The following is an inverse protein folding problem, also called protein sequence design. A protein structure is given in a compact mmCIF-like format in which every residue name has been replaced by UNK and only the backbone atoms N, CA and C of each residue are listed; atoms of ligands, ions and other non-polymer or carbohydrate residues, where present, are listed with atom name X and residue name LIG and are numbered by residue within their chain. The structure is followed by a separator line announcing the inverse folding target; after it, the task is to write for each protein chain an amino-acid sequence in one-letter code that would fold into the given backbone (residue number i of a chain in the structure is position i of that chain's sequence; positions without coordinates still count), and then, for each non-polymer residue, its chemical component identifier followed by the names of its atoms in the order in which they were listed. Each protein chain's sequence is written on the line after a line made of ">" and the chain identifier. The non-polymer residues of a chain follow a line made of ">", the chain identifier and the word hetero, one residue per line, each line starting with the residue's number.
data_IF_488197244372
#
_entry.id   IF_488197244372
#
_cell.length_a   1.000
_cell.length_b   1.000
_cell.length_c   1.000
_cell.angle_alpha   90.00
_cell.angle_beta   90.00
_cell.angle_gamma   90.00
#
_symmetry.space_group_name_H-M   'P 1'
#
loop_
_entity.id
_entity.type
_entity.pdbx_description
1 polymer ?
#
# COMPACT_ATOMS: atom_id res chain seq x y z
N UNK A 1 18.68 7.88 -5.10
CA UNK A 1 19.11 8.06 -6.26
C UNK A 1 19.91 9.27 -5.94
N UNK A 2 21.58 9.56 -6.73
CA UNK A 2 22.02 10.35 -6.55
C UNK A 2 21.24 11.70 -7.63
N UNK A 3 21.25 12.92 -7.82
CA UNK A 3 20.84 14.30 -8.42
C UNK A 3 21.74 14.61 -8.26
N UNK A 4 21.96 16.00 -9.56
CA UNK A 4 22.70 17.17 -9.64
C UNK A 4 23.08 17.79 -8.54
N UNK A 5 21.71 17.85 -7.48
CA UNK A 5 21.52 18.97 -6.17
C UNK A 5 21.34 17.93 -4.90
N UNK A 6 21.56 16.62 -5.41
CA UNK A 6 21.68 16.03 -3.70
C UNK A 6 21.07 14.67 -4.50
N UNK A 7 19.69 13.77 -3.45
CA UNK A 7 19.44 12.78 -3.75
C UNK A 7 17.89 12.86 -3.51
N UNK A 8 17.53 12.07 -4.43
CA UNK A 8 16.20 11.58 -4.14
C UNK A 8 15.98 9.91 -4.20
N UNK A 9 14.91 9.91 -3.10
CA UNK A 9 14.03 8.55 -2.54
C UNK A 9 12.73 8.78 -3.19
N UNK A 10 13.00 8.02 -4.79
CA UNK A 10 11.77 7.22 -5.35
C UNK A 10 11.21 6.30 -5.27
N UNK A 11 11.18 5.33 -4.29
CA UNK A 11 10.97 4.36 -3.68
C UNK A 11 11.01 4.26 -2.64
N UNK A 12 9.86 3.38 -1.85
CA UNK A 12 10.24 3.09 -0.05
C UNK A 12 10.22 1.80 -0.24
N UNK A 13 11.06 1.58 1.13
CA UNK A 13 10.77 0.35 1.74
C UNK A 13 12.50 0.72 2.20
N UNK A 14 12.68 -0.27 3.56
CA UNK A 14 13.79 -0.54 4.36
C UNK A 14 14.93 -1.03 3.61
N UNK A 15 16.18 0.37 3.81
CA UNK A 15 17.41 0.45 3.54
C UNK A 15 18.33 1.07 3.82
N UNK A 16 19.61 1.28 3.29
CA UNK A 16 20.47 2.05 3.59
C UNK A 16 21.06 2.31 3.03
N UNK A 17 21.30 3.82 2.26
CA UNK A 17 22.45 3.88 1.11
C UNK A 17 23.49 4.64 1.88
N UNK A 18 24.64 4.89 1.58
CA UNK A 18 25.99 5.43 1.83
C UNK A 18 26.28 6.06 0.26
N UNK A 19 27.12 7.15 0.29
CA UNK A 19 26.89 7.65 -0.92
C UNK A 19 27.69 9.25 -0.95
N UNK A 20 28.43 9.86 -1.70
CA UNK A 20 29.08 11.66 -1.62
C UNK A 20 28.25 12.60 -1.95
N UNK A 21 27.80 13.30 -1.26
CA UNK A 21 26.67 14.12 -1.73
C UNK A 21 27.15 15.43 -0.27
N UNK A 22 26.90 16.64 -1.04
CA UNK A 22 26.86 17.80 -0.35
C UNK A 22 28.74 18.15 0.13
N UNK A 23 29.56 17.79 -0.26
CA UNK A 23 30.98 17.75 -0.16
C UNK A 23 31.36 16.38 0.54
N UNK A 24 31.02 15.89 0.99
CA UNK A 24 31.51 14.85 2.14
C UNK A 24 30.57 13.32 1.84
N UNK A 25 31.09 12.11 1.92
CA UNK A 25 30.44 10.83 2.38
C UNK A 25 29.23 11.05 3.50
N UNK A 26 27.72 10.77 3.26
CA UNK A 26 26.79 10.86 3.99
C UNK A 26 25.85 9.35 4.09
N UNK A 27 25.72 8.44 5.06
CA UNK A 27 24.28 7.26 5.22
C UNK A 27 23.37 7.76 5.40
N UNK A 28 22.43 7.75 4.85
CA UNK A 28 20.54 7.33 4.76
C UNK A 28 20.35 6.18 4.70
N UNK A 29 19.97 6.10 6.06
CA UNK A 29 18.63 4.98 6.65
C UNK A 29 17.40 5.51 6.32
N UNK A 30 16.64 4.33 5.62
CA UNK A 30 15.14 4.48 5.47
C UNK A 30 14.46 3.49 6.72
N UNK A 31 14.09 3.93 7.56
CA UNK A 31 12.78 2.95 8.15
C UNK A 31 11.37 3.24 8.01
N UNK A 32 10.79 1.75 7.42
CA UNK A 32 9.04 2.00 7.69
C UNK A 32 8.77 0.65 6.91
N UNK A 33 7.41 0.32 7.22
CA UNK A 33 7.03 -1.07 6.97
C UNK A 33 5.90 -0.22 5.54
N UNK A 34 6.11 0.67 4.67
CA UNK A 34 5.65 0.19 3.46
C UNK A 34 5.87 -0.57 2.60
N UNK A 35 4.47 -1.34 2.03
CA UNK A 35 3.56 -0.62 1.28
C UNK A 35 2.44 -0.32 2.92
N UNK A 36 2.72 -1.25 3.91
CA UNK A 36 1.36 -1.56 4.75
C UNK A 36 1.42 -0.75 5.57
N UNK A 37 2.33 0.46 6.00
CA UNK A 37 1.64 1.44 6.53
C UNK A 37 1.92 2.89 5.44
N UNK A 38 1.70 3.78 6.59
CA UNK A 38 1.73 5.23 5.80
C UNK A 38 3.14 5.92 5.82
N UNK A 39 4.01 5.28 6.80
CA UNK A 39 5.38 6.70 7.40
C UNK A 39 6.24 5.97 7.36
N UNK A 40 6.96 6.42 6.78
CA UNK A 40 8.36 6.44 6.12
C UNK A 40 9.24 7.57 7.06
N UNK A 41 10.45 7.11 8.01
CA UNK A 41 11.37 7.42 8.44
C UNK A 41 12.75 7.51 7.43
N UNK A 42 13.33 9.03 7.50
CA UNK A 42 14.51 9.20 6.95
C UNK A 42 15.55 9.14 8.37
N UNK A 43 17.10 8.43 8.22
CA UNK A 43 17.62 9.29 9.13
C UNK A 43 18.91 9.57 8.32
N UNK A 44 19.41 10.62 8.69
CA UNK A 44 20.76 11.29 8.09
C UNK A 44 21.82 10.83 9.03
N UNK A 45 22.82 10.28 8.48
CA UNK A 45 24.36 10.32 9.16
C UNK A 45 25.55 10.50 8.25
N UNK A 46 26.23 11.71 8.94
CA UNK A 46 27.10 12.60 8.62
C UNK A 46 26.65 13.89 8.40
N UNK A 47 27.35 15.08 7.60
CA UNK A 47 27.04 16.33 7.36
C UNK A 47 27.27 17.07 5.79
N UNK A 48 26.29 17.76 5.63
CA UNK A 48 26.23 18.83 4.61
C UNK A 48 25.35 19.58 3.67
N UNK A 49 25.60 20.14 2.54
CA UNK A 49 24.34 21.08 2.22
C UNK A 49 24.16 20.43 0.82
N UNK A 50 22.79 19.60 0.84
CA UNK A 50 22.61 18.83 -0.23
C UNK A 50 20.83 19.26 -0.40
N UNK A 51 19.77 18.73 -1.28
CA UNK A 51 18.62 18.58 -1.05
C UNK A 51 18.52 17.12 -1.59
N UNK A 52 17.25 16.68 -0.03
CA UNK A 52 17.01 15.88 0.07
C UNK A 52 15.27 15.86 -0.91
N UNK A 53 15.30 15.02 -2.10
CA UNK A 53 14.01 14.95 -2.58
C UNK A 53 13.14 13.86 -2.39
N UNK A 54 11.89 13.67 -2.18
CA UNK A 54 10.63 12.64 -1.92
C UNK A 54 9.93 12.85 -2.83
N UNK A 55 9.27 11.42 -3.54
CA UNK A 55 8.39 11.19 -4.48
C UNK A 55 6.64 11.31 -3.61
N UNK A 56 6.09 12.01 -4.09
CA UNK A 56 4.73 11.81 -3.41
C UNK A 56 4.04 11.13 -4.53
N UNK A 57 3.31 10.13 -4.31
CA UNK A 57 2.72 9.08 -4.67
C UNK A 57 1.31 9.77 -5.28
N UNK A 58 1.08 9.87 -6.56
CA UNK A 58 -0.48 10.33 -7.11
C UNK A 58 -1.65 10.07 -6.13
N UNK A 59 -1.92 9.31 -5.58
CA UNK A 59 -3.12 8.75 -4.34
C UNK A 59 -3.11 9.42 -3.43
N UNK A 60 -1.76 10.38 -2.95
CA UNK A 60 -1.18 11.11 -1.72
C UNK A 60 -1.86 12.14 -1.75
N UNK A 61 -3.37 12.65 -1.35
CA UNK A 61 -3.60 14.47 -1.32
C UNK A 61 -2.82 14.75 -0.60
N UNK A 62 -2.63 14.43 0.26
CA UNK A 62 -1.83 15.74 1.75
C UNK A 62 -1.10 14.80 2.21
N UNK A 63 0.24 14.91 1.43
CA UNK A 63 1.65 14.54 2.63
C UNK A 63 1.81 15.40 3.80
N UNK A 64 2.01 14.83 4.63
CA UNK A 64 2.79 15.22 5.53
C UNK A 64 4.26 15.08 6.06
N UNK A 65 5.23 16.37 6.11
CA UNK A 65 6.62 15.99 5.45
C UNK A 65 6.80 16.71 7.17
N UNK A 66 7.25 16.07 8.01
CA UNK A 66 8.40 16.68 9.23
C UNK A 66 10.45 16.54 9.27
N UNK A 67 10.88 17.54 9.79
CA UNK A 67 12.50 17.55 10.14
C UNK A 67 12.42 17.95 10.87
N UNK A 68 13.25 17.07 12.11
CA UNK A 68 13.40 16.84 13.45
C UNK A 68 12.09 17.45 14.11
N UNK A 69 10.84 16.87 13.76
CA UNK A 69 9.61 16.66 14.47
C UNK A 69 8.99 18.43 14.15
N UNK A 70 9.52 19.05 13.28
CA UNK A 70 8.79 20.36 12.81
C UNK A 70 8.21 19.93 11.44
N UNK A 71 6.63 20.51 11.17
CA UNK A 71 6.42 20.73 9.73
C UNK A 71 7.32 21.33 9.09
N UNK A 72 7.19 20.76 7.81
CA UNK A 72 8.14 21.01 6.75
C UNK A 72 7.30 21.91 5.67
N UNK A 73 6.83 22.81 5.19
CA UNK A 73 6.58 23.43 3.80
C UNK A 73 7.26 23.55 3.17
N UNK A 74 7.11 22.41 1.79
CA UNK A 74 7.73 22.55 0.62
C UNK A 74 7.06 21.98 -0.55
N UNK A 75 7.35 23.07 -1.80
CA UNK A 75 7.08 23.32 -2.81
C UNK A 75 6.86 21.59 -3.29
N UNK A 76 6.10 21.07 -4.35
CA UNK A 76 5.81 19.96 -4.99
C UNK A 76 5.61 18.96 -4.12
N UNK A 77 5.08 19.48 -2.92
CA UNK A 77 4.27 18.46 -1.88
C UNK A 77 2.96 18.12 -2.08
N UNK A 78 2.62 17.66 -3.61
CA UNK A 78 1.43 17.79 -4.31
C UNK A 78 1.70 16.47 -4.92
N UNK A 79 0.36 15.85 -4.78
CA UNK A 79 -0.35 14.34 -5.66
C UNK A 79 0.70 14.34 -6.94
N UNK A 80 1.57 13.09 -7.18
CA UNK A 80 2.21 13.27 -8.03
C UNK A 80 3.52 13.83 -8.66
N UNK A 81 4.02 14.47 -7.31
CA UNK A 81 4.82 15.70 -7.06
C UNK A 81 6.67 15.15 -6.61
N UNK A 82 7.10 16.11 -6.77
CA UNK A 82 8.58 15.91 -6.01
C UNK A 82 8.86 16.72 -4.52
N UNK A 83 8.76 16.34 -3.78
CA UNK A 83 9.05 17.50 -2.68
C UNK A 83 10.22 17.69 -2.41
N UNK A 84 10.84 18.84 -2.18
CA UNK A 84 12.43 18.73 -2.03
C UNK A 84 12.88 19.68 -0.51
N UNK A 85 13.39 19.27 0.00
CA UNK A 85 14.24 19.78 0.73
C UNK A 85 15.74 20.26 1.07
N UNK A 86 15.73 21.36 0.68
CA UNK A 86 17.66 21.90 0.63
C UNK A 86 17.87 22.31 1.81
N UNK A 87 18.57 21.54 2.56
CA UNK A 87 18.74 21.99 4.16
C UNK A 87 20.52 22.12 4.24
N UNK A 88 21.38 22.62 5.11
CA UNK A 88 22.63 22.03 5.88
C UNK A 88 21.79 20.73 6.47
N UNK A 89 22.34 19.34 6.48
CA UNK A 89 22.47 18.58 7.42
C UNK A 89 22.93 18.43 8.40
N UNK A 90 22.79 17.60 9.20
CA UNK A 90 23.53 17.28 10.68
C UNK A 90 23.12 15.82 10.69
N UNK A 91 24.71 15.22 11.59
CA UNK A 91 24.39 14.02 12.06
C UNK A 91 23.19 13.19 13.22
N UNK A 92 22.18 12.49 12.83
CA UNK A 92 21.27 12.55 13.12
C UNK A 92 19.72 12.80 13.07
N UNK A 93 19.98 14.18 12.01
CA UNK A 93 18.76 14.60 11.68
C UNK A 93 17.49 13.57 11.29
N UNK A 94 16.61 13.67 11.22
CA UNK A 94 15.19 12.89 10.93
C UNK A 94 14.56 13.79 10.02
N UNK A 95 13.88 12.79 9.01
CA UNK A 95 12.85 13.22 8.09
C UNK A 95 12.06 12.49 8.19
N UNK A 96 10.50 12.90 8.32
CA UNK A 96 9.10 11.90 8.68
C UNK A 96 8.69 12.28 7.10
N UNK A 97 8.24 11.01 6.36
CA UNK A 97 7.13 11.18 5.40
C UNK A 97 6.26 10.60 5.80
N UNK A 98 5.25 11.40 6.01
CA UNK A 98 3.33 10.53 6.09
C UNK A 98 2.91 10.46 4.93
N UNK A 99 2.36 9.11 4.24
CA UNK A 99 1.64 9.59 2.90
C UNK A 99 0.35 9.16 2.86
N UNK A 100 -0.73 9.55 4.18
CA UNK A 100 -2.16 9.09 4.37
C UNK A 100 -2.76 8.81 2.83
N UNK A 101 -3.90 7.80 3.39
CA UNK A 101 -4.61 6.98 1.86
C UNK A 101 -6.03 7.15 2.30
N UNK A 102 -6.89 6.98 1.69
CA UNK A 102 -8.53 6.32 1.63
C UNK A 102 -8.08 5.11 1.18
N UNK A 103 -9.27 4.48 1.22
CA UNK A 103 -9.71 3.25 0.36
C UNK A 103 -10.36 3.69 -1.08
N UNK A 104 -9.60 3.55 -2.37
CA UNK A 104 -9.86 4.08 -3.22
C UNK A 104 -10.85 3.02 -4.03
N UNK A 105 -12.14 3.14 -4.73
CA UNK A 105 -12.59 2.11 -5.75
C UNK A 105 -11.89 1.99 -7.28
N UNK A 106 -11.69 1.45 -7.78
CA UNK A 106 -10.82 1.54 -9.35
C UNK A 106 -12.17 0.57 -9.80
N UNK A 107 -12.54 1.23 -10.46
CA UNK A 107 -13.94 0.90 -11.92
C UNK A 107 -13.29 0.25 -13.02
N UNK A 108 -13.79 -0.87 -13.49
CA UNK A 108 -13.00 -1.35 -14.72
C UNK A 108 -14.68 -1.16 -15.78
N UNK A 109 -13.75 -1.53 -16.94
CA UNK A 109 -14.87 -0.86 -18.06
C UNK A 109 -16.29 -1.52 -18.35
N UNK A 110 -16.28 -2.61 -17.64
CA UNK A 110 -17.24 -3.44 -17.71
C UNK A 110 -18.12 -3.95 -16.30
N UNK A 111 -17.90 -2.60 -15.35
CA UNK A 111 -18.72 -2.15 -14.42
C UNK A 111 -17.93 -2.72 -12.56
N UNK A 112 -17.39 -3.81 -12.92
CA UNK A 112 -16.72 -4.42 -11.59
C UNK A 112 -15.52 -3.29 -11.51
N UNK A 113 -15.53 -3.33 -9.84
CA UNK A 113 -14.61 -2.62 -9.54
C UNK A 113 -13.86 -3.52 -8.24
N UNK A 114 -12.58 -3.05 -8.43
CA UNK A 114 -11.48 -3.31 -7.33
C UNK A 114 -11.03 -2.05 -5.93
N UNK A 115 -10.75 -2.48 -5.08
CA UNK A 115 -10.42 -2.05 -3.78
C UNK A 115 -8.74 -1.81 -3.87
N UNK A 116 -8.10 -0.39 -3.70
CA UNK A 116 -7.15 -0.13 -3.47
C UNK A 116 -6.67 0.47 -2.07
N UNK A 117 -6.05 0.60 -1.21
CA UNK A 117 -5.20 1.48 -0.19
C UNK A 117 -3.85 1.41 -0.06
N UNK A 118 -3.43 3.06 -0.12
CA UNK A 118 -2.06 3.64 -0.95
C UNK A 118 -1.70 3.21 -2.04
N UNK A 119 -0.29 2.32 -2.32
CA UNK A 119 0.02 2.21 -2.88
C UNK A 119 -0.51 -0.07 -3.47
N UNK A 120 -1.42 -0.57 -2.67
CA UNK A 120 -1.69 -1.71 -2.35
C UNK A 120 -3.03 -1.85 -3.16
N UNK A 121 -3.11 -2.53 -4.28
CA UNK A 121 -4.63 -3.58 -4.58
C UNK A 121 -4.62 -4.65 -3.43
N UNK A 122 -6.09 -4.49 -3.06
CA UNK A 122 -6.44 -6.18 -2.54
C UNK A 122 -7.76 -7.03 -3.22
N UNK A 123 -7.58 -7.77 -3.26
CA UNK A 123 -8.00 -9.28 -2.99
C UNK A 123 -8.51 -10.57 -2.53
N UNK A 124 -9.90 -10.60 -3.08
CA UNK A 124 -9.99 -11.87 -2.11
C UNK A 124 -8.99 -13.30 -2.16
N UNK A 125 -8.60 -13.52 -1.28
CA UNK A 125 -7.76 -14.83 -1.18
C UNK A 125 -8.88 -16.35 -1.33
N UNK A 126 -8.31 -17.27 -2.58
CA UNK A 126 -9.42 -18.23 -2.69
C UNK A 126 -8.72 -19.20 -2.22
N UNK A 127 -9.21 -19.81 -0.56
CA UNK A 127 -8.38 -21.27 -1.09
C UNK A 127 -8.30 -22.35 -1.45
N UNK A 128 -7.32 -22.56 -1.74
CA UNK A 128 -6.66 -23.54 -2.93
C UNK A 128 -5.88 -24.60 -2.77
N UNK A 129 -5.60 -25.54 -3.62
CA UNK A 129 -4.71 -26.80 -3.41
C UNK A 129 -4.09 -26.88 -4.55
N UNK A 130 -2.77 -26.77 -4.28
CA UNK A 130 -1.99 -27.26 -5.43
C UNK A 130 -1.40 -28.32 -5.79
N UNK A 131 -1.80 -28.70 -7.64
CA UNK A 131 -0.89 -30.08 -7.81
C UNK A 131 0.45 -29.72 -8.67
N UNK A 132 1.21 -30.50 -8.35
CA UNK A 132 2.36 -30.42 -9.15
C UNK A 132 2.09 -31.07 -10.20
N UNK A 133 1.85 -30.51 -11.99
CA UNK A 133 1.68 -31.03 -12.92
C UNK A 133 3.53 -31.68 -13.51
N UNK A 134 4.27 -30.81 -13.78
CA UNK A 134 5.37 -31.31 -13.54
C UNK A 134 6.77 -30.75 -13.14
N UNK A 135 7.42 -31.76 -12.58
CA UNK A 135 9.17 -31.29 -11.78
C UNK A 135 9.89 -31.84 -12.89
N UNK A 136 11.02 -30.12 -12.63
CA UNK A 136 12.29 -30.08 -13.08
C UNK A 136 13.55 -30.64 -12.68
N UNK A 137 13.32 -31.47 -11.76
CA UNK A 137 14.64 -32.45 -10.63
C UNK A 137 15.54 -31.05 -10.06
N UNK A 138 14.68 -29.79 -10.14
CA UNK A 138 15.50 -28.52 -9.48
C UNK A 138 14.73 -28.57 -8.15
N UNK A 139 15.14 -28.05 -6.77
CA UNK A 139 14.36 -27.62 -5.66
C UNK A 139 13.76 -26.51 -5.90
N UNK A 140 12.06 -27.09 -5.18
CA UNK A 140 11.43 -26.03 -5.55
C UNK A 140 11.33 -25.02 -7.08
N UNK A 141 11.71 -26.13 -8.63
CA UNK A 141 11.35 -25.90 -9.41
C UNK A 141 10.43 -26.56 -10.16
N UNK A 142 9.02 -26.27 -10.26
CA UNK A 142 8.12 -27.20 -10.96
C UNK A 142 7.14 -26.37 -10.83
N UNK A 143 5.72 -26.64 -12.34
CA UNK A 143 4.85 -26.71 -12.45
C UNK A 143 4.04 -26.75 -11.70
N UNK A 144 3.02 -25.96 -11.06
CA UNK A 144 1.81 -26.10 -9.92
C UNK A 144 0.31 -25.64 -10.43
N UNK A 145 -0.53 -26.44 -10.91
CA UNK A 145 -2.29 -26.19 -10.93
C UNK A 145 -2.50 -26.00 -9.85
N UNK A 146 -3.23 -24.57 -9.27
CA UNK A 146 -3.96 -24.58 -8.26
C UNK A 146 -5.48 -24.34 -8.93
N UNK A 147 -6.48 -25.11 -7.73
CA UNK A 147 -7.68 -25.27 -8.01
C UNK A 147 -8.54 -25.00 -6.29
N UNK A 148 -9.51 -24.28 -6.61
CA UNK A 148 -10.41 -23.94 -5.63
C UNK A 148 -10.35 -25.14 -4.63
N UNK A 149 -10.12 -24.79 -3.19
CA UNK A 149 -10.79 -25.80 -2.17
C UNK A 149 -12.54 -26.14 -2.58
N UNK A 150 -12.46 -27.86 -2.67
CA UNK A 150 -14.28 -27.56 -2.82
C UNK A 150 -14.75 -27.03 -1.84
N UNK A 151 -15.86 -26.70 -1.98
CA UNK A 151 -16.79 -25.49 -1.74
C UNK A 151 -16.24 -24.45 -1.20
N UNK A 152 -15.44 -23.64 -1.88
CA UNK A 152 -14.51 -22.67 -1.67
C UNK A 152 -16.04 -21.48 -1.98
N UNK A 153 -16.12 -20.54 -1.58
CA UNK A 153 -16.43 -19.55 -1.90
C UNK A 153 -15.92 -18.30 -2.50
N UNK A 154 -16.10 -17.76 -3.41
CA UNK A 154 -15.16 -16.74 -4.50
C UNK A 154 -16.29 -15.74 -5.29
N UNK A 155 -17.53 -16.07 -5.21
CA UNK A 155 -18.42 -15.05 -6.49
C UNK A 155 -19.12 -14.46 -5.01
N UNK A 156 -18.92 -13.27 -4.96
CA UNK A 156 -18.87 -12.03 -4.36
C UNK A 156 -19.12 -10.79 -5.17
N UNK A 157 -20.38 -9.63 -4.79
CA UNK A 157 -20.32 -8.71 -5.09
C UNK A 157 -19.57 -7.82 -4.67
N UNK A 158 -19.18 -6.86 -4.00
CA UNK A 158 -18.75 -5.81 -3.27
C UNK A 158 -20.28 -4.47 -3.39
N UNK A 159 -20.67 -4.50 -2.19
CA UNK A 159 -21.44 -3.03 -2.09
C UNK A 159 -20.67 -2.08 -1.65
N UNK A 160 -20.79 -1.03 -2.76
CA UNK A 160 -19.69 0.12 -2.94
C UNK A 160 -20.82 1.49 -2.25
N UNK A 161 -20.51 2.07 -1.57
CA UNK A 161 -20.98 3.71 -1.14
C UNK A 161 -20.45 4.36 -1.98
N UNK A 162 -21.15 5.14 -3.21
CA UNK A 162 -21.48 6.11 -4.23
C UNK A 162 -21.47 7.51 -3.42
N UNK A 163 -21.66 7.88 -2.76
CA UNK A 163 -21.20 8.88 -1.95
C UNK A 163 -19.93 9.30 -1.52
N UNK A 164 -19.84 8.12 -0.34
CA UNK A 164 -18.01 7.73 0.39
C UNK A 164 -17.53 6.43 -0.52
N UNK A 165 -16.68 7.05 -1.14
CA UNK A 165 -16.12 5.64 -1.80
C UNK A 165 -15.36 5.55 -0.73
N UNK A 166 -14.19 6.04 0.14
CA UNK A 166 -13.70 5.57 1.55
C UNK A 166 -14.71 4.94 2.41
N UNK A 167 -15.67 4.92 2.54
CA UNK A 167 -16.66 3.51 3.45
C UNK A 167 -16.75 2.74 2.62
N UNK A 168 -16.58 2.29 1.35
CA UNK A 168 -17.03 1.00 0.96
C UNK A 168 -15.95 -0.04 1.41
N UNK A 169 -15.03 0.45 2.23
CA UNK A 169 -13.78 -0.93 3.23
C UNK A 169 -13.10 0.36 4.38
N UNK A 170 -12.76 -0.48 5.23
CA UNK A 170 -11.77 0.03 6.03
C UNK A 170 -10.56 -0.79 6.21
N UNK A 171 -9.75 -0.01 6.27
CA UNK A 171 -8.18 -1.10 6.47
C UNK A 171 -8.39 -1.13 7.90
N UNK A 172 -8.18 -2.52 8.28
CA UNK A 172 -8.06 -3.17 9.25
C UNK A 172 -6.93 -3.82 9.71
N UNK A 173 -5.80 -3.97 10.89
CA UNK A 173 -4.59 -4.60 11.57
C UNK A 173 -5.20 -5.71 11.14
N UNK A 174 -4.08 -6.48 10.55
CA UNK A 174 -4.39 -7.75 10.47
C UNK A 174 -3.42 -8.67 11.84
N UNK A 175 -3.48 -9.84 11.63
CA UNK A 175 -2.25 -10.97 13.17
C UNK A 175 -1.21 -10.88 12.05
N UNK A 176 -0.55 -9.75 12.34
CA UNK A 176 1.00 -10.03 11.72
C UNK A 176 1.52 -10.42 12.91
N UNK A 177 1.72 -12.23 12.20
CA UNK A 177 2.65 -13.02 12.82
C UNK A 177 4.15 -12.31 12.78
N UNK A 178 5.18 -12.29 13.21
CA UNK A 178 6.39 -12.04 13.45
C UNK A 178 7.35 -12.47 12.05
N UNK A 179 6.43 -12.98 11.05
CA UNK A 179 6.79 -13.49 9.47
C UNK A 179 7.06 -12.36 8.73
N UNK A 180 7.12 -13.21 7.29
CA UNK A 180 7.23 -12.01 6.85
C UNK A 180 6.08 -11.69 6.14
N UNK A 181 6.27 -9.87 5.81
CA UNK A 181 4.64 -9.49 5.60
C UNK A 181 4.19 -9.51 4.28
N UNK A 182 4.72 -10.30 3.42
CA UNK A 182 4.29 -10.64 2.25
C UNK A 182 3.23 -12.22 2.93
N UNK A 183 3.99 -12.73 3.55
CA UNK A 183 3.16 -14.55 3.72
C UNK A 183 2.29 -14.10 4.99
N UNK A 184 2.36 -13.31 6.02
CA UNK A 184 1.60 -12.84 7.04
C UNK A 184 1.20 -11.04 6.75
N UNK A 185 0.19 -10.39 6.14
CA UNK A 185 0.38 -9.24 5.57
C UNK A 185 -0.40 -8.38 7.22
N UNK A 186 0.69 -7.42 7.24
CA UNK A 186 -0.21 -6.66 8.66
C UNK A 186 -0.88 -5.55 8.59
N UNK A 187 -2.00 -5.97 7.39
CA UNK A 187 -3.07 -5.26 6.94
C UNK A 187 -3.98 -6.20 6.20
N UNK A 188 -5.14 -5.47 6.26
CA UNK A 188 -6.65 -6.17 5.25
C UNK A 188 -7.81 -5.06 5.43
N UNK A 189 -8.59 -4.72 3.90
CA UNK A 189 -9.51 -4.68 3.87
C UNK A 189 -10.46 -5.49 4.38
N UNK A 190 -11.70 -4.51 5.29
CA UNK A 190 -13.17 -5.38 5.57
C UNK A 190 -13.95 -4.27 4.56
N UNK A 191 -14.63 -5.51 4.06
CA UNK A 191 -15.26 -4.67 3.47
C UNK A 191 -16.65 -5.61 3.05
N UNK A 192 -17.98 -4.85 2.79
CA UNK A 192 -19.38 -5.38 2.68
C UNK A 192 -19.75 -6.01 1.39
N UNK A 193 -20.14 -6.95 1.12
CA UNK A 193 -20.37 -8.04 -0.03
C UNK A 193 -21.70 -8.58 0.31
N UNK A 194 -22.16 -9.16 -1.14
CA UNK A 194 -23.21 -10.07 -1.20
C UNK A 194 -22.69 -10.98 -2.03
N UNK A 195 -23.03 -12.49 -0.91
CA UNK A 195 -22.89 -14.15 -1.79
C UNK A 195 -23.97 -13.90 -3.17
N UNK A 196 -23.52 -14.90 -3.65
CA UNK A 196 -23.81 -15.65 -4.88
C UNK A 196 -25.80 -15.84 -4.68
N UNK A 197 -26.48 -15.96 -3.15
CA UNK A 197 -27.42 -15.99 -2.63
C UNK A 197 -28.02 -14.54 -2.35
N UNK A 198 -27.35 -13.40 -2.91
CA UNK A 198 -27.89 -11.82 -2.49
C UNK A 198 -27.57 -12.03 -0.96
N UNK A 199 -27.03 -12.49 -0.07
CA UNK A 199 -26.51 -12.52 1.31
C UNK A 199 -25.75 -11.81 1.84
N UNK A 200 -25.66 -10.74 2.51
CA UNK A 200 -24.44 -10.27 2.63
C UNK A 200 -23.62 -10.62 3.61
N UNK A 201 -22.22 -10.19 3.38
CA UNK A 201 -21.48 -10.80 4.03
C UNK A 201 -20.45 -9.76 4.55
N UNK A 202 -19.61 -10.03 5.70
CA UNK A 202 -18.54 -9.44 5.66
C UNK A 202 -17.51 -10.19 4.86
N UNK A 203 -16.55 -9.41 4.13
CA UNK A 203 -15.29 -10.24 3.35
C UNK A 203 -14.12 -9.63 3.62
N UNK A 204 -13.20 -10.19 4.12
CA UNK A 204 -11.75 -9.66 3.84
C UNK A 204 -11.08 -9.82 2.98
N UNK A 205 -10.24 -8.17 2.34
CA UNK A 205 -9.94 -8.74 1.37
C UNK A 205 -8.52 -8.46 1.90
N UNK A 206 -7.02 -9.01 1.02
CA UNK A 206 -5.81 -9.24 1.92
C UNK A 206 -4.95 -8.48 0.10
N UNK A 207 -3.74 -8.00 0.89
CA UNK A 207 -3.19 -7.37 -0.66
C UNK A 207 -2.72 -8.45 -1.36
N UNK A 208 -2.95 -7.45 -2.70
CA UNK A 208 -2.98 -8.48 -4.00
C UNK A 208 -1.62 -9.84 -3.88
N UNK A 209 -0.32 -9.07 -3.41
CA UNK A 209 0.87 -9.99 -3.55
C UNK A 209 0.66 -10.92 -2.39
N UNK A 210 -0.20 -11.07 -0.93
CA UNK A 210 -0.23 -12.20 -0.49
C UNK A 210 -1.67 -13.55 -0.78
N UNK A 211 -1.62 -13.45 -1.68
CA UNK A 211 -2.72 -14.33 -2.43
C UNK A 211 -2.10 -15.15 -3.45
N UNK A 212 -2.29 -16.59 -3.12
CA UNK A 212 -2.03 -17.39 -4.61
C UNK A 212 -3.18 -17.68 -5.02
N UNK A 213 -4.63 -18.32 -5.11
CA UNK A 213 -5.81 -18.24 -6.00
C UNK A 213 -6.66 -16.86 -5.58
N UNK A 214 -6.52 -16.33 -6.11
CA UNK A 214 -7.42 -14.68 -6.16
C UNK A 214 -8.71 -14.43 -6.93
N UNK A 215 -9.30 -13.76 -6.36
CA UNK A 215 -10.84 -12.38 -6.79
C UNK A 215 -9.83 -11.05 -6.83
N UNK A 216 -9.79 -10.19 -7.74
CA UNK A 216 -9.42 -8.82 -7.48
C UNK A 216 -10.56 -7.88 -7.88
N UNK A 217 -10.95 -8.14 -8.91
CA UNK A 217 -12.25 -7.60 -9.34
C UNK A 217 -13.63 -8.14 -8.79
N UNK A 218 -14.75 -7.81 -8.36
CA UNK A 218 -15.60 -7.97 -8.20
C UNK A 218 -17.28 -7.34 -8.90
N UNK A 219 -17.84 -7.83 -9.64
CA UNK A 219 -19.40 -7.54 -9.55
C UNK A 219 -19.84 -5.78 -8.47
N UNK A 220 -20.12 -5.19 -8.51
CA UNK A 220 -20.29 -4.35 -7.50
C UNK A 220 -21.59 -3.92 -7.48
N UNK A 221 -22.51 -3.45 -6.84
CA UNK A 221 -23.62 -2.83 -6.21
C UNK A 221 -23.37 -1.65 -5.48
N UNK A 222 -24.23 -0.81 -5.62
CA UNK A 222 -24.30 0.85 -5.14
C UNK A 222 -25.34 0.71 -4.33
N UNK A 223 -25.31 0.75 -3.17
CA UNK A 223 -26.21 0.85 -2.03
C UNK A 223 -26.77 2.31 -1.66
N UNK A 224 -27.91 2.73 -2.44
CA UNK A 224 -28.65 3.73 -1.62
C UNK A 224 -28.49 3.50 -0.07
N UNK A 225 -27.99 4.63 0.61
CA UNK A 225 -28.01 4.92 1.76
C UNK A 225 -29.62 5.15 2.30
N UNK A 226 -29.93 4.51 2.69
CA UNK A 226 -31.23 4.09 3.28
C UNK A 226 -31.06 5.78 4.03
N UNK A 227 -31.84 6.79 3.38
CA UNK A 227 -32.04 8.37 4.42
C UNK A 227 -32.52 7.85 5.69
N UNK A 228 -32.10 8.26 6.99
CA UNK A 228 -32.57 8.02 8.20
C UNK A 228 -33.47 9.52 7.92
N UNK A 229 -34.78 9.43 7.87
CA UNK A 229 -35.93 9.77 8.06
C UNK A 229 -36.17 10.08 9.70
N UNK A 230 -34.98 11.28 10.14
CA UNK A 230 -35.28 12.00 11.28
C UNK A 230 -36.64 13.15 11.29
N UNK A 231 -37.16 12.97 12.07
CA UNK A 231 -38.34 13.71 12.07
C UNK A 231 -38.37 14.67 13.38
#
# INVERSE_FOLDING_TARGET
>A
MQTDEGLLAQYYGPCTLKTEVGGGVVRITQETLYPFEDTVRFTVHGAGHFALRLRIPTWCACPIITVNSEIERTSGATPGGIAGLTREWRDGDTVTLQLPSEVRVLRANDGSAALAHGPLLYAHNIAANGTVTHDYGLEGFCDTDYLPVPGEQWDYTLCLDPAWPSRSGSLVADNAGSGYPWDTPPVALAVTALDSWSIQRDLRLIPIGCTLLRRTTFPAVVHASRGGRER
#
